data_IF_637392239276
#
_entry.id   IF_637392239276
#
_cell.length_a   1.000
_cell.length_b   1.000
_cell.length_c   1.000
_cell.angle_alpha   90.00
_cell.angle_beta   90.00
_cell.angle_gamma   90.00
#
_symmetry.space_group_name_H-M   'P 1'
#
loop_
_entity.id
_entity.type
_entity.pdbx_description
1 polymer ?
#
# COMPACT_ATOMS: atom_id res chain seq x y z
N UNK A 1 -10.17 36.60 60.02
CA UNK A 1 -11.67 36.19 60.10
C UNK A 1 -11.87 36.82 58.51
N UNK A 2 -11.76 35.39 57.43
CA UNK A 2 -13.16 35.68 56.16
C UNK A 2 -12.94 34.19 56.03
N UNK A 3 -13.81 33.58 56.32
CA UNK A 3 -14.16 32.20 56.05
C UNK A 3 -14.62 33.09 54.82
N UNK A 4 -14.54 32.68 53.71
CA UNK A 4 -15.15 32.51 52.17
C UNK A 4 -14.88 30.31 51.89
N UNK A 5 -15.33 29.78 52.39
CA UNK A 5 -15.33 28.43 52.13
C UNK A 5 -15.53 28.62 50.47
N UNK A 6 -14.86 28.25 49.52
CA UNK A 6 -14.49 28.30 48.10
C UNK A 6 -15.73 26.81 48.34
N UNK A 7 -16.73 27.16 47.65
CA UNK A 7 -18.16 26.14 47.51
C UNK A 7 -17.05 24.94 45.89
N UNK A 8 -17.28 23.89 46.76
CA UNK A 8 -16.75 22.79 45.72
C UNK A 8 -17.85 22.57 45.13
N UNK A 9 -16.84 22.62 43.38
CA UNK A 9 -17.11 22.98 42.23
C UNK A 9 -17.64 21.11 41.63
N UNK A 10 -18.97 20.78 41.60
CA UNK A 10 -18.95 19.27 41.56
C UNK A 10 -18.59 19.06 39.74
N UNK A 11 -17.62 18.40 39.94
CA UNK A 11 -18.19 17.19 38.14
C UNK A 11 -17.66 17.92 37.48
N UNK A 12 -15.97 17.92 37.34
CA UNK A 12 -15.91 18.18 35.67
C UNK A 12 -15.52 17.08 34.97
N UNK A 13 -16.76 16.61 34.05
CA UNK A 13 -16.69 15.47 33.39
C UNK A 13 -15.52 15.10 32.75
N UNK A 14 -15.21 13.63 33.41
CA UNK A 14 -14.26 12.90 32.18
C UNK A 14 -13.74 13.40 31.04
N UNK A 15 -12.60 12.96 31.28
CA UNK A 15 -12.31 12.44 30.08
C UNK A 15 -10.31 11.75 29.79
N UNK A 16 -10.50 10.43 31.03
CA UNK A 16 -9.58 9.16 31.06
C UNK A 16 -9.29 9.35 29.53
N UNK A 17 -8.24 9.52 29.03
CA UNK A 17 -7.44 8.59 28.19
C UNK A 17 -8.14 8.79 26.77
N UNK A 18 -8.24 9.43 25.82
CA UNK A 18 -7.99 9.18 24.45
C UNK A 18 -6.31 8.77 24.08
N UNK A 19 -6.39 7.63 24.66
CA UNK A 19 -4.94 7.06 23.98
C UNK A 19 -5.80 7.24 22.33
N UNK A 20 -4.95 8.07 21.39
CA UNK A 20 -5.61 8.68 19.94
C UNK A 20 -5.41 6.65 19.28
N UNK A 21 -6.50 6.77 19.42
CA UNK A 21 -6.46 5.15 18.56
C UNK A 21 -6.76 5.56 17.18
N UNK A 22 -4.86 5.80 16.98
CA UNK A 22 -4.70 5.45 14.96
C UNK A 22 -4.94 4.48 14.33
N UNK A 23 -6.06 4.01 14.31
CA UNK A 23 -6.71 2.31 14.22
C UNK A 23 -6.09 1.90 12.39
N UNK A 24 -5.84 2.88 11.56
CA UNK A 24 -5.95 3.23 10.39
C UNK A 24 -4.42 2.72 9.64
N UNK A 25 -3.48 2.80 10.35
CA UNK A 25 -2.11 2.61 9.61
C UNK A 25 -1.94 1.75 10.09
N UNK A 26 -2.00 0.72 11.29
CA UNK A 26 -1.47 -0.82 11.36
C UNK A 26 -1.06 -1.69 10.56
N UNK A 27 -2.73 -1.46 9.71
CA UNK A 27 -2.85 -2.58 8.75
C UNK A 27 -1.85 -2.01 7.43
N UNK A 28 -2.09 -1.16 7.01
CA UNK A 28 -0.77 -0.55 6.17
C UNK A 28 0.40 -0.95 6.03
N UNK A 29 0.59 -1.11 7.79
CA UNK A 29 2.09 -1.59 8.32
C UNK A 29 2.83 -2.70 7.69
N UNK A 30 1.47 -3.68 8.69
CA UNK A 30 0.79 -5.14 8.01
C UNK A 30 0.95 -5.65 7.01
N UNK A 31 1.05 -5.12 5.95
CA UNK A 31 0.85 -5.68 4.38
C UNK A 31 2.28 -5.37 4.18
N UNK A 32 2.74 -4.39 4.10
CA UNK A 32 4.09 -3.42 3.81
C UNK A 32 5.28 -4.88 4.44
N UNK A 33 5.00 -4.80 5.83
CA UNK A 33 5.84 -6.26 6.26
C UNK A 33 5.76 -7.64 5.25
N UNK A 34 4.58 -7.94 5.22
CA UNK A 34 4.41 -9.03 4.52
C UNK A 34 4.96 -9.06 2.89
N UNK A 35 4.90 -7.63 2.21
CA UNK A 35 5.21 -7.45 0.92
C UNK A 35 6.98 -7.13 0.46
N UNK A 36 7.95 -7.18 2.10
CA UNK A 36 9.15 -6.83 2.26
C UNK A 36 9.45 -8.02 2.64
N UNK A 37 8.86 -9.11 3.37
CA UNK A 37 9.45 -10.55 3.75
C UNK A 37 9.11 -11.20 2.69
N UNK A 38 8.11 -11.34 1.45
CA UNK A 38 7.90 -12.11 0.54
C UNK A 38 8.89 -11.49 -0.60
N UNK A 39 9.60 -10.28 -0.63
CA UNK A 39 10.35 -9.89 -1.66
C UNK A 39 11.83 -10.28 -0.89
N UNK A 40 12.06 -10.18 0.20
CA UNK A 40 13.36 -11.02 0.49
C UNK A 40 13.52 -12.35 0.29
N UNK A 41 12.25 -12.83 0.72
CA UNK A 41 12.70 -14.53 0.63
C UNK A 41 12.59 -14.81 -0.87
N UNK A 42 11.62 -14.09 -2.35
CA UNK A 42 11.89 -14.16 -3.38
C UNK A 42 13.37 -13.73 -3.69
N UNK A 43 13.92 -12.60 -3.53
CA UNK A 43 15.58 -12.03 -4.05
C UNK A 43 16.77 -13.46 -3.27
N UNK A 44 16.30 -13.78 -1.94
CA UNK A 44 17.39 -14.84 -1.67
C UNK A 44 17.03 -15.69 -2.33
N UNK A 45 16.16 -16.54 -2.96
CA UNK A 45 16.29 -17.76 -3.59
C UNK A 45 16.81 -17.79 -4.80
N UNK A 46 17.28 -16.62 -5.28
CA UNK A 46 18.25 -16.37 -6.36
C UNK A 46 19.40 -16.82 -6.00
N UNK A 47 20.12 -16.84 -4.41
CA UNK A 47 21.16 -17.61 -4.42
C UNK A 47 21.52 -19.15 -4.56
N UNK A 48 20.21 -20.20 -5.19
CA UNK A 48 20.13 -21.44 -5.19
C UNK A 48 20.41 -21.96 -6.77
N UNK A 49 20.74 -22.87 -7.04
CA UNK A 49 21.27 -23.65 -7.95
C UNK A 49 21.10 -23.13 -9.63
N UNK A 50 22.02 -23.33 -10.74
CA UNK A 50 20.98 -22.85 -11.99
C UNK A 50 20.26 -23.70 -12.74
N UNK A 51 19.71 -25.00 -12.43
CA UNK A 51 18.47 -25.68 -12.98
C UNK A 51 17.16 -25.07 -12.84
N UNK A 52 17.55 -24.23 -12.07
CA UNK A 52 15.67 -23.14 -11.97
C UNK A 52 15.65 -21.95 -12.18
N UNK A 53 16.27 -21.40 -13.03
CA UNK A 53 16.59 -20.13 -13.73
C UNK A 53 15.33 -19.73 -14.53
N UNK A 54 14.69 -20.52 -15.39
CA UNK A 54 13.84 -20.16 -16.22
C UNK A 54 12.48 -19.78 -15.20
N UNK A 55 12.36 -20.55 -13.79
CA UNK A 55 11.20 -20.58 -12.67
C UNK A 55 11.40 -19.35 -12.22
N UNK A 56 12.79 -19.44 -11.83
CA UNK A 56 13.43 -18.19 -11.25
C UNK A 56 12.72 -17.27 -11.94
N UNK A 57 12.72 -16.68 -13.52
CA UNK A 57 12.60 -15.46 -14.23
C UNK A 57 11.22 -15.41 -14.03
N UNK A 58 10.21 -16.64 -14.75
CA UNK A 58 8.89 -16.41 -14.09
C UNK A 58 8.05 -15.91 -13.06
N UNK A 59 8.39 -16.45 -11.98
CA UNK A 59 8.24 -16.18 -10.37
C UNK A 59 8.64 -14.57 -10.18
N UNK A 60 9.63 -14.17 -11.10
CA UNK A 60 10.25 -12.77 -10.44
C UNK A 60 9.39 -11.76 -11.25
N UNK A 61 8.94 -11.88 -12.60
CA UNK A 61 8.21 -10.70 -13.25
C UNK A 61 6.79 -11.07 -12.62
N UNK A 62 6.25 -12.33 -11.70
CA UNK A 62 5.01 -12.25 -11.11
C UNK A 62 5.19 -11.59 -9.61
N UNK A 63 6.47 -11.48 -9.89
CA UNK A 63 6.36 -11.31 -8.16
C UNK A 63 6.87 -9.11 -8.13
N UNK A 64 7.70 -9.07 -9.43
CA UNK A 64 7.40 -7.71 -9.50
C UNK A 64 5.35 -6.98 -9.95
N UNK A 65 4.83 -7.93 -10.45
CA UNK A 65 3.39 -7.12 -10.72
C UNK A 65 2.80 -7.31 -9.74
N UNK A 66 2.86 -8.29 -9.09
CA UNK A 66 2.14 -8.83 -7.37
C UNK A 66 2.12 -7.21 -6.67
N UNK A 67 3.55 -7.55 -6.44
CA UNK A 67 4.03 -6.02 -6.12
C UNK A 67 3.32 -4.87 -5.52
N UNK A 68 3.59 -4.21 -7.45
CA UNK A 68 3.04 -3.55 -7.91
C UNK A 68 1.28 -3.16 -7.57
N UNK A 69 0.55 -4.12 -7.87
CA UNK A 69 -1.03 -4.50 -7.44
C UNK A 69 -0.93 -4.12 -5.69
N UNK A 70 -0.48 -5.06 -5.10
CA UNK A 70 -0.49 -4.58 -3.55
C UNK A 70 -0.79 -3.44 -3.45
N UNK A 71 0.93 -2.53 -4.13
CA UNK A 71 0.74 -1.25 -3.43
C UNK A 71 0.05 -0.33 -3.91
N UNK A 72 -0.32 -0.91 -5.22
CA UNK A 72 -1.67 0.09 -5.38
C UNK A 72 -3.10 -0.27 -5.01
N UNK A 73 -3.39 -1.20 -4.29
CA UNK A 73 -4.51 -1.51 -3.26
C UNK A 73 -4.27 -0.87 -1.99
N UNK A 74 -3.27 -0.96 -1.62
CA UNK A 74 -2.84 -0.74 0.08
C UNK A 74 -2.13 0.17 0.41
N UNK A 75 -0.84 0.84 -1.11
CA UNK A 75 -0.16 1.83 -0.19
C UNK A 75 -0.92 3.20 -0.72
N UNK A 76 -0.94 2.98 -1.69
CA UNK A 76 -2.12 4.03 -2.58
C UNK A 76 -3.92 4.29 -1.96
N UNK A 77 -3.65 3.95 -0.85
CA UNK A 77 -4.73 4.20 -0.22
C UNK A 77 -6.42 3.80 -0.88
N UNK A 78 -6.44 3.13 -2.10
CA UNK A 78 -7.68 2.85 -2.59
C UNK A 78 -8.82 2.12 -2.57
N UNK A 79 -8.58 1.38 -1.53
CA UNK A 79 -9.49 0.70 -0.44
C UNK A 79 -10.10 1.17 0.74
N UNK A 80 -9.44 2.44 0.60
CA UNK A 80 -10.45 3.18 2.12
C UNK A 80 -10.34 5.31 1.69
N UNK A 81 -9.98 5.32 0.37
CA UNK A 81 -10.25 6.97 -0.34
C UNK A 81 -11.73 6.85 -1.18
N UNK A 82 -11.49 7.92 -1.24
CA UNK A 82 -12.58 8.65 -2.35
C UNK A 82 -12.17 7.80 -3.69
N UNK A 83 -13.28 7.31 -3.93
CA UNK A 83 -13.25 6.69 -5.37
C UNK A 83 -12.57 7.47 -6.54
N UNK A 84 -12.87 9.05 -6.56
CA UNK A 84 -11.80 9.79 -7.57
C UNK A 84 -10.56 9.74 -7.65
N UNK A 85 -9.22 9.21 -6.22
CA UNK A 85 -8.43 8.96 -6.70
C UNK A 85 -7.85 7.94 -7.85
N UNK A 86 -8.15 6.70 -7.04
CA UNK A 86 -8.43 5.55 -7.28
C UNK A 86 -9.16 5.54 -9.00
N UNK A 87 -9.79 6.11 -8.99
CA UNK A 87 -10.26 6.28 -10.91
C UNK A 87 -9.17 7.07 -11.28
N UNK A 88 -8.58 8.23 -11.10
CA UNK A 88 -7.48 8.74 -11.94
C UNK A 88 -5.91 8.39 -11.81
N UNK A 89 -5.60 7.35 -11.16
CA UNK A 89 -4.58 6.65 -11.17
C UNK A 89 -4.96 5.51 -12.29
N UNK A 90 -6.23 4.75 -12.08
CA UNK A 90 -6.57 3.75 -13.18
C UNK A 90 -6.84 4.07 -14.75
N UNK A 91 -7.49 5.46 -15.00
CA UNK A 91 -7.01 6.15 -16.33
C UNK A 91 -5.76 6.39 -16.47
N UNK A 92 -4.84 6.62 -15.15
CA UNK A 92 -3.28 6.58 -16.05
C UNK A 92 -2.75 5.36 -16.50
N UNK A 93 -3.18 4.13 -15.54
CA UNK A 93 -2.54 3.14 -15.93
C UNK A 93 -3.02 2.28 -16.98
N UNK A 94 -4.42 2.93 -17.60
CA UNK A 94 -5.32 1.83 -18.46
C UNK A 94 -4.17 3.07 -20.26
N UNK A 95 -4.14 4.40 -19.68
CA UNK A 95 -3.85 4.94 -20.55
C UNK A 95 -2.21 4.73 -20.67
N UNK A 96 -1.13 4.27 -20.29
CA UNK A 96 0.06 4.37 -20.18
C UNK A 96 0.07 2.81 -20.71
N UNK A 97 -1.07 1.89 -20.44
CA UNK A 97 -0.93 0.64 -21.27
C UNK A 97 -1.30 1.08 -22.77
N UNK A 98 -2.22 1.90 -22.87
CA UNK A 98 -2.62 1.85 -24.43
C UNK A 98 -1.68 2.82 -25.17
N UNK A 99 -1.06 3.70 -25.04
CA UNK A 99 0.02 4.17 -25.75
C UNK A 99 1.13 3.42 -25.27
N UNK A 100 1.51 2.33 -24.85
CA UNK A 100 2.69 1.39 -25.02
C UNK A 100 2.40 0.63 -25.97
N UNK A 101 0.62 -0.22 -26.29
CA UNK A 101 0.42 -1.00 -27.39
C UNK A 101 0.14 -0.41 -28.26
N UNK A 102 -0.04 0.49 -28.78
CA UNK A 102 -0.06 1.66 -29.71
C UNK A 102 1.23 1.67 -30.07
N UNK A 103 2.21 2.33 -29.40
CA UNK A 103 3.74 2.43 -30.45
C UNK A 103 3.91 0.83 -30.27
N UNK A 104 3.97 -0.51 -29.70
CA UNK A 104 4.29 -1.55 -30.36
C UNK A 104 3.51 -1.59 -32.05
N UNK A 105 2.46 -1.37 -31.43
CA UNK A 105 1.72 -1.74 -32.88
C UNK A 105 2.07 -1.04 -34.08
N UNK A 106 2.30 0.29 -33.89
CA UNK A 106 3.26 0.83 -35.09
C UNK A 106 4.43 0.47 -35.25
N UNK A 107 5.00 0.44 -34.54
CA UNK A 107 6.61 -0.02 -34.34
C UNK A 107 6.87 -1.73 -35.11
N UNK A 108 5.98 -3.03 -34.87
CA UNK A 108 5.67 -4.16 -35.48
C UNK A 108 4.86 -3.99 -36.89
N UNK A 109 4.16 -3.64 -37.21
CA UNK A 109 3.34 -2.97 -38.31
C UNK A 109 3.98 -2.24 -39.36
N UNK A 110 4.66 -1.44 -39.03
CA UNK A 110 5.36 -0.77 -40.46
C UNK A 110 7.26 -1.54 -40.12
N UNK A 111 7.47 -2.02 -39.73
CA UNK A 111 8.78 -3.10 -39.97
C UNK A 111 8.23 -4.05 -41.00
#
# INVERSE_FOLDING_TARGET
>A
MSSVIEPALPDAPHHEGEAHDHPTDKKFIEIAIILALITGLETWTYWWPQSWHTISLIVLIGCMVLKFVMILLYFMHLKWDSKLFSLMFYIGLVLALGVYLVALFTFQFFS
#
